data_IF_432148986226
#
_entry.id   IF_432148986226
#
_cell.length_a   1.000
_cell.length_b   1.000
_cell.length_c   1.000
_cell.angle_alpha   90.00
_cell.angle_beta   90.00
_cell.angle_gamma   90.00
#
_symmetry.space_group_name_H-M   'P 1'
#
loop_
_entity.id
_entity.type
_entity.pdbx_description
1 polymer ?
#
# COMPACT_ATOMS: atom_id res chain seq x y z
N UNK A 1 6.75 -19.83 -17.52
CA UNK A 1 7.50 -19.66 -15.73
C UNK A 1 7.04 -20.20 -15.22
N UNK A 2 5.93 -21.24 -15.13
CA UNK A 2 5.61 -22.50 -14.12
C UNK A 2 6.36 -23.38 -13.29
N UNK A 3 7.34 -23.56 -12.50
CA UNK A 3 8.06 -24.20 -12.23
C UNK A 3 9.54 -23.69 -11.34
N UNK A 4 9.72 -22.30 -11.80
CA UNK A 4 10.62 -21.72 -11.02
C UNK A 4 9.95 -21.68 -9.17
N UNK A 5 11.23 -22.44 -8.56
CA UNK A 5 10.82 -22.66 -6.61
C UNK A 5 11.61 -21.26 -6.41
N UNK A 6 11.47 -20.78 -5.81
CA UNK A 6 11.86 -19.43 -4.34
C UNK A 6 13.56 -19.90 -4.41
N UNK A 7 13.97 -20.56 -4.08
CA UNK A 7 15.30 -20.43 -4.16
C UNK A 7 16.31 -19.92 -5.03
N UNK A 8 15.47 -20.74 -6.84
CA UNK A 8 15.79 -19.98 -7.87
C UNK A 8 15.14 -18.63 -8.31
N UNK A 9 14.28 -18.00 -7.61
CA UNK A 9 14.02 -16.64 -7.93
C UNK A 9 14.89 -16.35 -7.28
N UNK A 10 15.17 -16.68 -5.76
CA UNK A 10 15.82 -15.64 -4.94
C UNK A 10 18.18 -15.94 -5.50
N UNK A 11 17.90 -16.32 -6.44
CA UNK A 11 19.26 -16.57 -7.07
C UNK A 11 19.80 -15.82 -8.09
N UNK A 12 18.95 -15.16 -8.83
CA UNK A 12 18.85 -14.29 -9.82
C UNK A 12 19.54 -12.56 -9.65
N UNK A 13 19.88 -12.40 -10.69
CA UNK A 13 20.51 -11.04 -10.34
C UNK A 13 19.72 -9.76 -10.59
N UNK A 14 19.20 -8.81 -10.38
CA UNK A 14 18.29 -7.67 -10.11
C UNK A 14 18.01 -7.45 -11.79
N UNK A 15 19.13 -7.16 -12.74
CA UNK A 15 19.33 -7.17 -13.85
C UNK A 15 18.34 -8.10 -14.68
N UNK A 16 18.94 -9.15 -14.08
CA UNK A 16 17.79 -10.32 -15.15
C UNK A 16 15.78 -10.59 -14.79
N UNK A 17 15.81 -10.03 -12.74
CA UNK A 17 14.38 -9.97 -12.67
C UNK A 17 14.13 -8.62 -13.82
N UNK A 18 14.86 -7.65 -13.57
CA UNK A 18 14.45 -6.48 -14.24
C UNK A 18 14.04 -6.75 -15.99
N UNK A 19 14.18 -7.97 -16.71
CA UNK A 19 14.39 -8.20 -17.65
C UNK A 19 12.60 -9.29 -18.14
N UNK A 20 12.14 -9.37 -16.54
CA UNK A 20 10.78 -9.64 -16.73
C UNK A 20 9.71 -8.89 -17.19
N UNK A 21 8.70 -9.26 -17.91
CA UNK A 21 7.48 -8.83 -18.48
C UNK A 21 6.21 -9.00 -17.35
N UNK A 22 5.30 -8.08 -17.92
CA UNK A 22 3.89 -8.89 -16.88
C UNK A 22 3.36 -9.77 -17.18
N UNK A 23 3.29 -10.39 -18.14
CA UNK A 23 2.89 -12.12 -18.56
C UNK A 23 4.02 -12.78 -17.95
N UNK A 24 5.21 -12.58 -17.94
CA UNK A 24 5.86 -13.39 -16.98
C UNK A 24 5.44 -13.30 -15.52
N UNK A 25 5.51 -12.34 -15.13
CA UNK A 25 5.47 -11.93 -13.50
C UNK A 25 4.11 -12.63 -13.23
N UNK A 26 2.78 -12.49 -14.12
CA UNK A 26 1.60 -13.44 -14.18
C UNK A 26 1.82 -14.92 -13.93
N UNK A 27 2.37 -15.55 -14.57
CA UNK A 27 3.07 -16.56 -14.93
C UNK A 27 3.76 -17.66 -14.11
N UNK A 28 4.36 -16.68 -12.88
CA UNK A 28 5.24 -17.20 -11.97
C UNK A 28 3.79 -17.54 -10.62
N UNK A 29 4.33 -19.50 -10.24
CA UNK A 29 3.30 -19.34 -9.25
C UNK A 29 4.04 -18.61 -7.40
N UNK A 30 2.80 -18.33 -7.55
CA UNK A 30 2.66 -17.36 -6.16
C UNK A 30 3.95 -18.06 -4.77
N UNK A 31 4.08 -19.48 -4.80
CA UNK A 31 4.83 -20.47 -4.10
C UNK A 31 6.49 -19.58 -4.17
N UNK A 32 6.82 -18.84 -5.41
CA UNK A 32 8.16 -18.57 -5.87
C UNK A 32 8.32 -17.19 -5.70
N UNK A 33 7.09 -16.76 -5.64
CA UNK A 33 7.54 -14.95 -4.70
C UNK A 33 8.12 -15.19 -3.58
N UNK A 34 7.95 -16.09 -2.78
CA UNK A 34 8.64 -15.47 -1.38
C UNK A 34 10.52 -15.70 -1.19
N UNK A 35 10.99 -16.06 -2.78
CA UNK A 35 12.45 -15.81 -3.57
C UNK A 35 12.74 -14.38 -3.66
N UNK A 36 11.94 -13.53 -3.84
CA UNK A 36 12.22 -12.11 -4.33
C UNK A 36 12.47 -11.38 -3.18
N UNK A 37 13.89 -11.08 -3.28
CA UNK A 37 14.44 -9.74 -2.72
C UNK A 37 14.06 -8.79 -2.94
N UNK A 38 14.78 -7.04 -2.19
CA UNK A 38 14.22 -6.06 -2.28
C UNK A 38 15.14 -5.06 -3.45
N UNK A 39 16.21 -5.11 -3.76
CA UNK A 39 16.92 -5.27 -5.17
C UNK A 39 16.25 -5.73 -5.94
N UNK A 40 15.78 -6.93 -6.44
CA UNK A 40 15.08 -7.36 -7.28
C UNK A 40 14.01 -6.73 -7.95
N UNK A 41 12.98 -6.64 -6.55
CA UNK A 41 11.56 -5.84 -6.75
C UNK A 41 12.08 -4.52 -7.46
N UNK A 42 13.44 -4.24 -6.34
CA UNK A 42 13.41 -2.42 -7.20
C UNK A 42 14.40 -2.51 -8.43
N UNK A 43 14.46 -3.16 -9.15
CA UNK A 43 15.11 -3.73 -10.76
C UNK A 43 13.74 -3.90 -11.23
N UNK A 44 12.55 -4.48 -11.11
CA UNK A 44 11.42 -4.77 -11.92
C UNK A 44 11.30 -3.64 -12.77
N UNK A 45 10.77 -3.33 -13.89
CA UNK A 45 9.70 -2.53 -14.44
C UNK A 45 8.23 -2.38 -14.19
N UNK A 46 8.04 -1.12 -14.10
CA UNK A 46 6.67 -0.63 -13.22
C UNK A 46 5.66 -1.66 -14.68
N UNK A 47 6.04 -1.71 -15.63
CA UNK A 47 4.81 -2.39 -16.47
C UNK A 47 4.61 -4.24 -15.99
N UNK A 48 5.58 -4.71 -15.32
CA UNK A 48 6.09 -5.53 -15.23
C UNK A 48 5.43 -6.35 -13.83
N UNK A 49 5.25 -5.06 -12.51
CA UNK A 49 5.04 -5.29 -11.22
C UNK A 49 3.52 -4.95 -11.52
N UNK A 50 2.82 -4.74 -12.98
CA UNK A 50 1.41 -4.84 -13.00
C UNK A 50 0.86 -5.88 -13.40
N UNK A 51 1.54 -6.61 -13.88
CA UNK A 51 1.06 -8.11 -14.12
C UNK A 51 1.06 -9.03 -12.99
N UNK A 52 1.10 -8.77 -11.80
CA UNK A 52 1.27 -9.44 -9.91
C UNK A 52 -0.34 -9.50 -9.85
N UNK A 53 -0.56 -10.23 -9.34
CA UNK A 53 -1.86 -11.25 -8.56
C UNK A 53 -1.95 -10.96 -7.40
N UNK A 54 -3.14 -10.83 -6.54
CA UNK A 54 -3.37 -10.96 -5.18
C UNK A 54 -2.37 -11.52 -4.28
N UNK A 55 -2.59 -13.07 -5.14
CA UNK A 55 -1.84 -14.39 -4.24
C UNK A 55 -0.38 -14.41 -4.53
N UNK A 56 0.33 -13.60 -5.42
CA UNK A 56 1.44 -13.23 -5.96
C UNK A 56 1.82 -12.41 -4.43
N UNK A 57 1.57 -11.11 -4.47
CA UNK A 57 1.55 -9.78 -3.82
C UNK A 57 1.14 -10.42 -2.10
N UNK A 58 0.38 -11.29 -1.77
CA UNK A 58 -0.13 -12.18 -0.56
C UNK A 58 1.53 -12.84 -0.24
N UNK A 59 1.83 -13.92 -1.05
CA UNK A 59 3.10 -15.02 -0.86
C UNK A 59 4.51 -13.99 -1.07
N UNK A 60 4.39 -12.46 -1.86
CA UNK A 60 5.85 -11.99 -1.49
C UNK A 60 6.29 -11.84 0.29
N UNK A 61 7.56 -12.09 0.46
CA UNK A 61 8.49 -12.00 1.59
C UNK A 61 8.41 -10.14 1.88
N UNK A 62 7.76 -10.20 3.44
CA UNK A 62 7.86 -8.51 3.96
C UNK A 62 9.18 -7.76 3.46
N UNK A 63 9.97 -8.23 3.75
CA UNK A 63 11.60 -7.49 3.47
C UNK A 63 11.47 -7.26 1.85
N UNK A 64 10.81 -8.03 1.31
CA UNK A 64 10.94 -7.82 -0.52
C UNK A 64 10.03 -6.18 -0.74
N UNK A 65 9.24 -6.24 0.16
CA UNK A 65 8.61 -4.88 0.11
C UNK A 65 9.25 -3.31 -0.09
N UNK A 66 10.61 -3.24 1.12
CA UNK A 66 11.20 -2.26 1.09
C UNK A 66 11.61 -2.00 -0.55
N UNK A 67 11.68 -2.67 -1.45
CA UNK A 67 12.14 -2.25 -3.08
C UNK A 67 11.58 -1.33 -3.54
N UNK A 68 9.72 -1.66 -3.25
CA UNK A 68 9.05 -1.08 -4.13
C UNK A 68 9.61 0.61 -4.50
N UNK A 69 9.41 0.92 -5.52
CA UNK A 69 8.73 2.63 -5.94
C UNK A 69 7.54 3.17 -6.33
N UNK A 70 7.85 3.95 -5.78
CA UNK A 70 6.28 4.99 -6.27
C UNK A 70 5.47 4.57 -7.99
N UNK A 71 6.39 4.78 -8.53
CA UNK A 71 6.36 4.63 -9.80
C UNK A 71 5.28 2.92 -10.29
N UNK A 72 6.19 1.83 -9.34
CA UNK A 72 5.82 0.60 -9.45
C UNK A 72 4.55 0.26 -8.82
N UNK A 73 4.31 0.96 -7.67
CA UNK A 73 3.31 1.01 -6.72
C UNK A 73 2.22 1.81 -7.87
N UNK A 74 2.48 2.52 -8.23
CA UNK A 74 1.01 3.45 -9.38
C UNK A 74 0.93 2.47 -10.49
N UNK A 75 2.31 1.39 -10.72
CA UNK A 75 1.90 0.30 -12.14
C UNK A 75 0.96 -1.17 -11.23
N UNK A 76 0.69 -1.21 -10.19
CA UNK A 76 0.03 -2.36 -9.56
C UNK A 76 -1.62 -2.11 -9.93
N UNK A 77 -2.19 -3.37 -10.17
CA UNK A 77 -3.68 -3.63 -10.26
C UNK A 77 -4.35 -3.34 -9.14
N UNK A 78 -5.43 -2.71 -9.25
CA UNK A 78 -6.39 -2.33 -7.60
C UNK A 78 -6.42 -3.88 -7.06
N UNK A 79 -6.33 -4.95 -7.92
CA UNK A 79 -7.20 -6.62 -6.88
C UNK A 79 -5.69 -6.90 -6.64
N UNK A 80 -4.63 -6.50 -7.33
CA UNK A 80 -2.91 -7.30 -6.52
C UNK A 80 -3.09 -6.53 -5.09
N UNK A 81 -2.91 -5.22 -5.11
CA UNK A 81 -3.12 -4.75 -4.00
C UNK A 81 -3.75 -4.76 -2.65
N UNK A 82 -5.54 -5.32 -2.85
CA UNK A 82 -5.87 -5.88 -2.16
C UNK A 82 -5.46 -7.57 -1.67
N UNK A 83 -4.33 -7.99 -1.79
CA UNK A 83 -3.41 -9.05 -1.23
C UNK A 83 -2.57 -8.54 -0.46
N UNK A 84 -2.34 -7.34 -0.10
CA UNK A 84 -1.37 -6.98 0.99
C UNK A 84 -1.57 -7.23 2.11
N UNK A 85 -0.59 -7.47 2.79
CA UNK A 85 -1.06 -7.65 4.29
C UNK A 85 -0.27 -7.09 5.75
N UNK A 86 -0.92 -6.76 6.49
CA UNK A 86 0.01 -5.33 7.53
C UNK A 86 1.36 -5.34 7.56
N UNK A 87 2.18 -6.78 7.55
CA UNK A 87 3.49 -7.03 7.82
C UNK A 87 4.09 -6.37 6.58
N UNK A 88 3.58 -6.42 5.15
CA UNK A 88 4.10 -6.23 3.89
C UNK A 88 3.70 -4.40 3.92
N UNK A 89 2.82 -3.56 4.45
CA UNK A 89 2.39 -2.63 4.87
C UNK A 89 3.67 -1.61 5.47
N UNK A 90 3.57 -2.30 6.46
CA UNK A 90 4.72 -1.89 7.27
C UNK A 90 6.49 -1.85 7.01
N UNK A 91 6.60 -2.62 5.99
CA UNK A 91 7.80 -2.98 5.26
C UNK A 91 7.86 -2.12 4.04
N UNK A 92 7.24 -1.21 3.64
CA UNK A 92 7.12 -0.35 2.49
C UNK A 92 7.76 0.70 2.74
N UNK A 93 8.74 1.04 1.78
CA UNK A 93 9.39 2.45 1.95
C UNK A 93 8.49 3.66 1.92
N UNK A 94 8.45 4.66 2.65
CA UNK A 94 7.67 6.16 2.95
C UNK A 94 7.26 6.43 1.41
N UNK A 95 8.97 6.87 0.82
CA UNK A 95 8.37 7.07 -0.13
C UNK A 95 7.92 6.41 -1.48
N UNK A 96 7.55 5.11 -1.16
CA UNK A 96 6.89 4.36 -2.37
C UNK A 96 5.41 4.36 -2.22
N UNK A 97 4.92 5.05 -1.40
CA UNK A 97 3.37 5.17 -0.58
C UNK A 97 3.08 6.94 -1.73
N UNK A 98 3.91 7.55 -1.99
CA UNK A 98 3.42 8.18 -2.76
C UNK A 98 2.60 7.67 -4.44
N UNK A 99 3.00 6.18 -4.56
CA UNK A 99 2.36 6.30 -5.89
C UNK A 99 1.04 5.45 -5.40
N UNK A 100 0.31 4.91 -4.23
CA UNK A 100 -0.96 4.70 -4.54
C UNK A 100 -1.99 5.76 -4.60
N UNK A 101 -2.98 4.74 -5.42
CA UNK A 101 -4.13 5.65 -6.42
C UNK A 101 -5.10 5.27 -5.11
N UNK A 102 -6.29 6.00 -5.57
CA UNK A 102 -7.78 6.24 -4.72
C UNK A 102 -8.37 4.33 -4.80
N UNK A 103 -8.34 3.83 -5.99
CA UNK A 103 -8.77 2.86 -6.27
C UNK A 103 -7.87 1.55 -5.97
N UNK A 104 -6.64 1.69 -5.53
CA UNK A 104 -5.73 0.93 -4.83
C UNK A 104 -6.53 1.00 -3.11
N UNK A 105 -6.34 2.23 -3.00
CA UNK A 105 -6.67 2.25 -1.59
C UNK A 105 -8.17 1.79 -1.19
N UNK A 106 -8.66 1.83 -2.03
CA UNK A 106 -9.87 1.27 -1.84
C UNK A 106 -9.98 -0.18 -1.94
N UNK A 107 -8.95 -0.96 -1.94
CA UNK A 107 -8.99 -2.21 -2.36
C UNK A 107 -8.02 -3.34 -1.51
N UNK A 108 -7.94 -2.11 -0.50
CA UNK A 108 -6.93 -2.62 0.13
C UNK A 108 -8.17 -3.32 1.79
N UNK A 109 -7.37 -4.45 2.23
CA UNK A 109 -8.42 -5.24 3.12
C UNK A 109 -8.05 -4.22 4.59
N UNK A 110 -8.81 -4.26 5.01
CA UNK A 110 -8.79 -3.60 6.33
C UNK A 110 -7.68 -3.85 7.25
N UNK A 111 -7.69 -5.21 7.38
CA UNK A 111 -6.73 -5.77 8.09
C UNK A 111 -5.62 -5.45 7.76
N UNK A 112 -4.79 -4.68 7.00
CA UNK A 112 -3.56 -4.36 6.40
C UNK A 112 -3.73 -3.03 6.61
N UNK A 113 -4.38 -1.99 6.95
CA UNK A 113 -4.35 -1.47 7.62
C UNK A 113 -3.55 -0.74 9.04
N UNK A 114 -3.91 -2.26 9.39
CA UNK A 114 -2.75 -2.06 10.74
C UNK A 114 -1.59 -1.74 10.83
N UNK A 115 -1.37 -2.04 9.62
CA UNK A 115 0.46 -2.04 9.39
C UNK A 115 0.91 -1.00 8.82
N UNK A 116 0.22 0.44 8.46
CA UNK A 116 0.57 1.70 8.02
C UNK A 116 1.41 2.50 9.00
N UNK A 117 2.04 3.33 8.97
CA UNK A 117 3.08 3.81 9.69
C UNK A 117 2.65 5.34 9.78
N UNK A 118 2.76 6.53 10.64
CA UNK A 118 2.66 7.77 10.23
C UNK A 118 3.36 8.39 9.53
N UNK A 119 4.87 7.95 9.10
CA UNK A 119 5.57 8.48 7.81
C UNK A 119 5.23 7.82 6.13
N UNK A 120 4.28 6.79 6.90
CA UNK A 120 4.11 6.00 5.15
C UNK A 120 2.45 6.68 4.74
N UNK A 121 1.88 7.44 5.50
CA UNK A 121 0.26 7.58 5.61
C UNK A 121 1.19 9.54 5.10
N UNK A 122 1.93 9.99 6.02
CA UNK A 122 2.20 11.63 5.67
C UNK A 122 3.10 11.66 3.94
N UNK A 123 3.31 10.50 3.58
CA UNK A 123 3.81 10.18 2.24
C UNK A 123 2.92 10.07 0.64
N UNK A 124 1.95 9.61 1.42
CA UNK A 124 0.65 9.52 0.81
C UNK A 124 -0.09 10.51 -0.31
N UNK A 125 -0.27 10.52 -0.95
CA UNK A 125 -0.72 11.86 -2.41
C UNK A 125 -1.84 11.73 -2.08
N UNK A 126 -3.03 13.17 -1.37
CA UNK A 126 -4.10 13.41 -1.02
C UNK A 126 -4.91 12.94 -2.04
N UNK A 127 -5.27 13.17 -2.83
CA UNK A 127 -5.72 12.33 -4.06
C UNK A 127 -6.38 10.42 -3.65
N UNK A 128 -5.37 9.87 -3.13
CA UNK A 128 -5.40 8.63 -2.83
C UNK A 128 -6.26 8.63 -1.84
N UNK A 129 -6.36 9.60 -0.80
CA UNK A 129 -7.23 9.36 0.31
C UNK A 129 -8.55 9.13 0.35
N UNK A 130 -9.10 9.80 -1.32
CA UNK A 130 -10.21 9.64 -1.56
C UNK A 130 -11.08 8.27 -1.39
N UNK A 131 -10.04 7.39 -1.78
CA UNK A 131 -10.06 6.00 -1.55
C UNK A 131 -10.04 5.43 -0.24
N UNK A 132 -9.87 6.01 1.06
CA UNK A 132 -10.30 5.35 2.35
C UNK A 132 -11.58 4.87 2.41
N UNK A 133 -11.92 4.04 2.93
CA UNK A 133 -13.45 3.68 3.80
C UNK A 133 -13.30 3.41 4.99
N UNK A 134 -14.92 3.74 5.46
CA UNK A 134 -15.04 3.78 7.05
C UNK A 134 -14.55 2.66 7.68
N UNK A 135 -14.19 1.35 6.81
CA UNK A 135 -14.06 -0.03 8.18
C UNK A 135 -12.01 0.35 7.58
N UNK A 136 -11.53 0.47 6.93
CA UNK A 136 -9.97 1.08 6.86
C UNK A 136 -9.71 1.71 7.73
N UNK A 137 -10.12 3.03 7.78
CA UNK A 137 -10.20 4.30 8.70
C UNK A 137 -10.27 3.65 9.89
N UNK A 138 -10.98 2.57 10.66
CA UNK A 138 -11.16 2.23 11.54
C UNK A 138 -10.25 1.34 12.28
N UNK A 139 -9.30 1.06 11.27
CA UNK A 139 -8.37 -0.21 11.36
C UNK A 139 -7.18 -0.19 11.56
N UNK A 140 -6.85 1.09 10.96
CA UNK A 140 -5.47 2.11 11.54
C UNK A 140 -5.16 2.16 13.15
N UNK A 141 -3.88 2.02 12.68
CA UNK A 141 -3.12 2.30 14.74
C UNK A 141 -3.61 3.53 14.95
N UNK A 142 -3.86 3.60 16.39
CA UNK A 142 -3.41 5.17 16.41
C UNK A 142 -2.25 6.08 16.35
N UNK A 143 -1.42 5.10 16.82
CA UNK A 143 -0.03 6.09 15.95
C UNK A 143 0.15 6.54 14.81
N UNK A 144 -0.35 5.91 13.95
CA UNK A 144 -0.19 6.22 12.40
C UNK A 144 -1.01 7.36 12.13
N UNK A 145 -2.00 8.33 13.07
CA UNK A 145 -2.52 9.32 12.56
C UNK A 145 -1.91 10.47 12.64
N UNK A 146 -0.54 11.05 13.45
CA UNK A 146 0.52 11.40 13.56
C UNK A 146 0.58 11.70 12.21
N UNK A 147 0.63 10.92 11.32
CA UNK A 147 1.17 11.07 9.72
C UNK A 147 0.29 12.11 8.96
N UNK A 148 -1.25 12.37 9.13
CA UNK A 148 -1.90 12.76 8.54
C UNK A 148 -1.80 14.35 8.52
N UNK A 149 -2.13 14.67 7.30
CA UNK A 149 -1.68 16.52 6.85
C UNK A 149 -3.28 16.82 6.31
N UNK A 150 -3.56 17.79 6.59
CA UNK A 150 -4.67 19.18 6.09
C UNK A 150 -5.25 18.65 5.05
N UNK A 151 -4.32 18.82 3.96
CA UNK A 151 -5.07 18.44 2.63
C UNK A 151 -5.10 16.70 2.54
N UNK A 152 -4.63 16.01 2.88
CA UNK A 152 -5.11 14.43 2.84
C UNK A 152 -6.59 14.56 3.84
N UNK A 153 -6.45 14.92 4.48
CA UNK A 153 -8.19 14.82 5.50
C UNK A 153 -9.18 15.56 4.84
N UNK A 154 -8.84 16.83 4.30
CA UNK A 154 -9.86 17.60 3.57
C UNK A 154 -10.03 16.80 2.24
N UNK A 155 -9.25 15.73 1.66
CA UNK A 155 -9.56 15.23 0.57
C UNK A 155 -10.55 13.62 0.89
N UNK A 156 -11.00 13.15 1.49
CA UNK A 156 -11.48 12.05 2.37
C UNK A 156 -13.07 12.46 1.88
N UNK A 157 -13.36 11.13 1.38
CA UNK A 157 -14.89 11.04 1.63
C UNK A 157 -15.62 11.28 3.53
N UNK A 158 -16.41 12.29 3.45
CA UNK A 158 -17.34 12.49 4.67
C UNK A 158 -17.71 10.86 5.21
N UNK A 159 -18.41 10.10 4.09
CA UNK A 159 -18.26 8.24 4.52
C UNK A 159 -17.30 8.06 4.94
N UNK A 160 -16.11 8.04 5.06
CA UNK A 160 -14.94 7.44 5.45
C UNK A 160 -14.63 7.68 7.10
N UNK A 161 -15.35 9.56 6.98
CA UNK A 161 -15.01 9.67 8.52
C UNK A 161 -15.57 8.81 9.45
N UNK A 162 -16.67 8.37 9.51
CA UNK A 162 -17.69 7.93 10.06
C UNK A 162 -16.60 6.70 10.60
N UNK A 163 -15.44 6.30 10.14
CA UNK A 163 -14.71 5.46 10.61
C UNK A 163 -13.61 5.64 11.41
N UNK A 164 -13.81 7.19 11.61
CA UNK A 164 -12.44 7.36 12.70
C UNK A 164 -13.00 7.20 14.28
N UNK A 165 -11.85 6.71 14.91
CA UNK A 165 -12.62 6.24 16.57
C UNK A 165 -11.81 7.32 17.56
N UNK A 166 -12.67 7.70 18.33
CA UNK A 166 -11.87 8.83 19.58
C UNK A 166 -10.44 8.80 19.73
N UNK A 167 -9.87 7.60 19.70
CA UNK A 167 -8.14 7.68 20.13
C UNK A 167 -7.58 8.06 18.88
N UNK A 168 -8.14 7.62 17.35
CA UNK A 168 -7.50 7.87 16.57
C UNK A 168 -7.91 9.71 16.49
N UNK A 169 -8.79 10.20 16.42
CA UNK A 169 -9.03 11.73 16.62
C UNK A 169 -8.37 12.45 17.44
N UNK A 170 -7.91 12.02 18.46
CA UNK A 170 -6.77 12.54 19.66
C UNK A 170 -5.41 11.85 19.23
N UNK A 171 -5.30 11.29 18.81
CA UNK A 171 -3.36 11.51 17.92
C UNK A 171 -3.34 11.99 16.72
N UNK A 172 -4.50 13.02 15.95
CA UNK A 172 -3.99 13.52 14.99
C UNK A 172 -3.18 14.73 15.29
N UNK A 173 -2.52 15.16 14.97
CA UNK A 173 -1.58 16.58 14.43
C UNK A 173 -2.61 17.12 14.37
N UNK A 174 -2.56 18.47 15.78
CA UNK A 174 -3.65 19.61 15.66
C UNK A 174 -3.57 20.25 14.44
N UNK A 175 -2.20 20.77 13.24
CA UNK A 175 -2.06 21.14 12.00
C UNK A 175 -2.94 20.64 10.96
N UNK A 176 -2.81 19.73 10.84
CA UNK A 176 -3.79 18.40 10.50
C UNK A 176 -5.28 18.69 10.40
N UNK A 177 -5.96 19.35 11.51
CA UNK A 177 -7.81 19.35 11.81
C UNK A 177 -8.00 20.20 11.10
N UNK A 178 -7.18 21.62 10.42
CA UNK A 178 -7.52 22.72 9.60
C UNK A 178 -7.84 21.92 8.34
N UNK A 179 -7.78 20.83 8.15
CA UNK A 179 -8.17 20.62 6.46
C UNK A 179 -9.64 19.44 6.88
N UNK A 180 -10.48 19.44 8.12
CA UNK A 180 -11.56 19.11 8.11
C UNK A 180 -12.77 20.25 7.38
N UNK A 181 -13.84 19.50 7.10
CA UNK A 181 -15.08 20.28 6.45
C UNK A 181 -15.96 19.76 6.71
N UNK A 182 -17.24 20.72 6.83
CA UNK A 182 -18.23 20.90 7.80
C UNK A 182 -18.77 19.33 7.92
N UNK A 183 -19.16 18.84 6.75
CA UNK A 183 -19.64 17.36 6.43
C UNK A 183 -19.19 16.54 6.89
N UNK A 184 -17.72 16.36 7.00
CA UNK A 184 -16.80 15.59 7.12
C UNK A 184 -16.45 15.49 8.94
N UNK A 185 -17.19 16.77 9.77
CA UNK A 185 -17.42 16.54 10.91
C UNK A 185 -18.55 16.24 11.14
N UNK A 186 -19.49 16.47 10.58
CA UNK A 186 -21.19 16.07 10.72
C UNK A 186 -21.42 14.55 10.41
N UNK A 187 -20.49 14.05 9.83
CA UNK A 187 -20.31 12.13 9.92
C UNK A 187 -19.28 11.54 10.74
N UNK A 188 -18.99 12.10 11.73
CA UNK A 188 -17.99 12.02 12.43
C UNK A 188 -19.18 11.95 14.01
N UNK A 189 -19.70 10.74 14.26
CA UNK A 189 -20.26 10.15 15.77
C UNK A 189 -19.50 10.87 17.02
#
# INVERSE_FOLDING_TARGET
MAGFKSDQVAGLDATAVGGLTAAQMTALDPTAMAGFKSDQVAGLDATAVGGLTAAQMTALDPTAMAGFKSNQVAGLDATAVGGLTAAQMTAFDPTAMAGFKSDQVASLDPTAMAGFKADQLGAMDATAMAGFKSDQVASLAPTAMAGFKADQLGAMDATAMAGFKSDQVAALDPTAMAGFKPDQLAAMD
#
